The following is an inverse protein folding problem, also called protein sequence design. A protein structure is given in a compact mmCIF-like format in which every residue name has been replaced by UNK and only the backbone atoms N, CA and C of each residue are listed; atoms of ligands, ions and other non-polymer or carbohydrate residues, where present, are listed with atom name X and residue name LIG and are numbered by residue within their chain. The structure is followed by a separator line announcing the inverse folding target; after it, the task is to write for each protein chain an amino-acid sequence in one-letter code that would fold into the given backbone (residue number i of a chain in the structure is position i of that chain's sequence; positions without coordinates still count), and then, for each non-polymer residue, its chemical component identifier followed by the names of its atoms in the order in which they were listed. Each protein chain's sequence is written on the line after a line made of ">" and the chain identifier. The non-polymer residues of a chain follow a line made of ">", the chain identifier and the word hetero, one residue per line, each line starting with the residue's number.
data_IF_394930954999
#
_entry.id   IF_394930954999
#
_cell.length_a   1.000
_cell.length_b   1.000
_cell.length_c   1.000
_cell.angle_alpha   90.00
_cell.angle_beta   90.00
_cell.angle_gamma   90.00
#
_symmetry.space_group_name_H-M   'P 1'
#
loop_
_entity.id
_entity.type
_entity.pdbx_description
1 polymer ?
#
# COMPACT_ATOMS: atom_id res chain seq x y z
N UNK A 1 -2.71 1.41 -18.61
CA UNK A 1 -1.95 1.88 -17.29
C UNK A 1 -3.36 2.15 -16.61
N UNK A 2 -4.20 2.88 -16.85
CA UNK A 2 -5.59 3.14 -16.22
C UNK A 2 -5.59 2.00 -15.63
N UNK A 3 -5.91 0.84 -15.84
CA UNK A 3 -6.68 -0.72 -15.31
C UNK A 3 -5.73 -0.42 -13.92
N UNK A 4 -4.25 -0.56 -14.08
CA UNK A 4 -3.47 -1.09 -12.69
C UNK A 4 -3.92 -0.28 -11.87
N UNK A 5 -4.00 1.77 -12.61
CA UNK A 5 -4.21 2.77 -11.47
C UNK A 5 -5.34 2.36 -11.16
N UNK A 6 -6.75 2.05 -11.36
CA UNK A 6 -7.81 1.98 -10.61
C UNK A 6 -8.09 0.54 -10.00
N UNK A 7 -6.93 -0.38 -9.64
CA UNK A 7 -6.28 -1.37 -9.03
C UNK A 7 -5.60 -1.30 -7.62
N UNK A 8 -4.87 -0.42 -8.05
CA UNK A 8 -3.69 0.23 -7.01
C UNK A 8 -4.90 1.52 -5.70
N UNK A 9 -5.82 1.90 -6.80
CA UNK A 9 -6.95 2.97 -5.99
C UNK A 9 -7.94 2.28 -4.85
N UNK A 10 -8.41 0.91 -5.74
CA UNK A 10 -9.15 0.07 -5.23
C UNK A 10 -8.71 -0.34 -3.77
N UNK A 11 -7.69 -1.24 -3.84
CA UNK A 11 -6.76 -2.50 -2.72
C UNK A 11 -6.46 -0.62 -1.92
N UNK A 12 -5.58 -0.03 -2.13
CA UNK A 12 -5.24 1.39 -1.19
C UNK A 12 -7.09 1.68 -0.25
N UNK A 13 -7.96 1.78 -0.92
CA UNK A 13 -9.08 2.04 -0.35
C UNK A 13 -9.86 0.86 0.66
N UNK A 14 -9.44 -0.57 0.24
CA UNK A 14 -9.72 -1.49 1.25
C UNK A 14 -9.17 -1.68 2.41
N UNK A 15 -8.00 -0.91 2.36
CA UNK A 15 -6.23 -0.54 4.03
C UNK A 15 -7.66 0.24 5.02
N UNK A 16 -8.43 1.00 4.36
CA UNK A 16 -9.16 2.31 5.24
C UNK A 16 -9.77 1.73 6.74
N UNK A 17 -10.82 0.89 6.32
CA UNK A 17 -11.64 0.66 7.17
C UNK A 17 -10.92 -0.21 8.14
N UNK A 18 -9.47 0.08 8.06
CA UNK A 18 -8.63 -0.79 9.35
C UNK A 18 -8.88 -1.95 10.20
N UNK A 19 -9.95 -2.84 9.63
CA UNK A 19 -10.11 -4.05 10.56
C UNK A 19 -9.07 -5.43 10.59
N UNK A 20 -9.42 -6.36 10.86
CA UNK A 20 -8.70 -7.35 11.01
C UNK A 20 -8.04 -8.24 9.45
N UNK A 21 -9.05 -7.83 9.11
CA UNK A 21 -8.92 -8.35 7.33
C UNK A 21 -8.24 -7.15 6.16
N UNK A 22 -8.63 -6.26 6.43
CA UNK A 22 -7.69 -5.19 5.94
C UNK A 22 -6.18 -4.89 6.07
N UNK A 23 -5.76 -5.72 7.78
CA UNK A 23 -4.89 -5.73 8.62
C UNK A 23 -3.69 -6.75 7.56
N UNK A 24 -4.05 -7.80 7.25
CA UNK A 24 -3.86 -9.07 6.66
C UNK A 24 -3.56 -8.81 5.15
N UNK A 25 -4.40 -7.99 4.87
CA UNK A 25 -4.25 -7.81 3.36
C UNK A 25 -2.93 -7.06 3.21
N UNK A 26 -2.77 -5.91 3.85
CA UNK A 26 -1.75 -4.98 3.77
C UNK A 26 -0.46 -5.85 4.00
N UNK A 27 -0.52 -6.82 5.13
CA UNK A 27 0.59 -7.53 5.33
C UNK A 27 1.26 -8.46 4.46
N UNK A 28 0.78 -9.09 3.55
CA UNK A 28 0.39 -10.32 2.61
C UNK A 28 0.81 -9.28 1.22
N UNK A 29 0.23 -8.62 1.17
CA UNK A 29 0.48 -7.40 -0.52
C UNK A 29 2.14 -6.82 -0.19
N UNK A 30 2.45 -6.35 0.85
CA UNK A 30 3.24 -5.77 0.55
C UNK A 30 4.51 -6.34 1.33
N UNK A 31 4.49 -7.83 1.53
CA UNK A 31 5.86 -8.79 1.66
C UNK A 31 6.09 -9.21 -0.02
N UNK A 32 5.15 -8.94 -0.85
CA UNK A 32 5.60 -9.35 -1.96
C UNK A 32 6.63 -9.22 -2.75
N UNK A 33 6.76 -7.39 -2.71
CA UNK A 33 7.88 -7.14 -2.35
C UNK A 33 9.30 -7.23 -1.26
N UNK A 34 9.20 -8.00 -0.69
CA UNK A 34 10.36 -8.50 0.02
C UNK A 34 10.93 -9.58 -0.97
N UNK A 35 10.58 -10.27 -2.23
CA UNK A 35 10.68 -10.80 -2.85
C UNK A 35 11.74 -10.26 -3.99
N UNK A 36 11.72 -8.81 -4.12
CA UNK A 36 12.54 -8.42 -4.77
C UNK A 36 14.10 -8.57 -4.49
N UNK A 37 14.94 -9.14 -5.48
CA UNK A 37 16.58 -9.61 -5.02
C UNK A 37 17.13 -8.08 -5.08
N UNK A 38 18.07 -8.15 -3.88
CA UNK A 38 19.12 -7.11 -3.66
C UNK A 38 18.04 -6.08 -2.98
N UNK A 39 17.25 -5.55 -3.12
CA UNK A 39 16.08 -4.22 -2.58
C UNK A 39 15.20 -4.41 -1.62
N UNK A 40 14.65 -5.99 -1.70
CA UNK A 40 13.37 -6.43 -1.59
C UNK A 40 13.00 -5.79 0.07
N UNK A 41 13.89 -6.17 1.44
CA UNK A 41 13.64 -6.31 2.68
C UNK A 41 13.85 -4.43 2.83
N UNK A 42 14.27 -3.85 2.79
CA UNK A 42 14.50 -2.05 2.35
C UNK A 42 13.22 -1.76 2.07
N UNK A 43 12.72 -2.19 0.89
CA UNK A 43 11.82 -1.50 0.24
C UNK A 43 10.27 -1.83 0.82
N UNK A 44 10.42 -3.50 1.38
CA UNK A 44 9.31 -3.34 1.92
C UNK A 44 9.29 -2.95 3.48
N UNK A 45 10.50 -2.53 3.99
CA UNK A 45 10.15 -1.54 5.40
C UNK A 45 9.92 0.05 4.53
N UNK A 46 10.38 0.33 3.68
CA UNK A 46 10.27 1.56 2.99
C UNK A 46 8.93 2.01 2.75
N UNK A 47 8.21 0.86 2.24
CA UNK A 47 6.48 1.09 1.89
C UNK A 47 5.78 1.50 3.09
N UNK A 48 6.13 0.42 4.03
CA UNK A 48 5.22 0.67 5.30
C UNK A 48 5.44 1.53 6.41
N UNK A 49 6.57 2.16 6.49
CA UNK A 49 7.30 3.04 7.30
C UNK A 49 7.36 2.21 8.92
N UNK A 50 8.07 1.57 8.29
CA UNK A 50 7.61 0.77 9.77
C UNK A 50 8.58 -1.03 9.85
N UNK A 51 8.73 -1.95 11.14
CA UNK A 51 9.54 -3.31 10.55
C UNK A 51 7.98 -4.08 10.00
N UNK A 52 6.92 -3.72 10.61
CA UNK A 52 5.56 -4.14 11.25
C UNK A 52 4.78 -3.21 9.96
N UNK A 53 3.44 -3.84 9.56
CA UNK A 53 2.41 -3.12 9.12
C UNK A 53 2.05 -2.58 10.46
N UNK A 54 1.81 -1.48 10.95
CA UNK A 54 0.98 0.12 11.73
C UNK A 54 0.70 0.93 11.30
N UNK A 55 0.04 2.10 11.99
CA UNK A 55 -0.11 3.25 11.84
C UNK A 55 0.58 3.97 10.72
N UNK A 56 2.16 3.89 10.32
CA UNK A 56 2.75 4.27 9.49
C UNK A 56 2.14 3.81 8.17
N UNK A 57 2.03 3.12 8.46
CA UNK A 57 1.65 2.23 6.92
C UNK A 57 0.02 2.80 6.61
N UNK A 58 -1.08 2.49 7.38
CA UNK A 58 -2.14 3.20 6.96
C UNK A 58 -2.33 4.61 6.44
N UNK A 59 -1.57 5.66 7.35
CA UNK A 59 -1.34 6.97 6.89
C UNK A 59 -0.65 7.25 5.83
N UNK A 60 0.29 6.59 5.05
CA UNK A 60 0.65 6.45 3.99
C UNK A 60 -0.30 5.94 2.55
N UNK A 61 -0.89 4.78 3.13
CA UNK A 61 -2.04 4.44 2.09
C UNK A 61 -3.52 5.18 2.17
N UNK A 62 -3.79 5.72 2.81
CA UNK A 62 -4.60 6.71 3.05
C UNK A 62 -4.17 8.38 2.21
N UNK A 63 -3.31 8.47 2.14
CA UNK A 63 -2.53 10.06 1.43
C UNK A 63 -2.06 9.08 0.55
N UNK A 64 -2.19 7.76 -0.47
CA UNK A 64 -1.81 7.26 -1.72
C UNK A 64 -3.60 7.48 -2.26
N UNK A 65 -4.20 6.90 -1.46
CA UNK A 65 -5.73 6.65 -1.87
C UNK A 65 -6.54 8.07 -2.07
N UNK A 66 -6.70 8.72 -0.86
CA UNK A 66 -7.02 9.84 -0.96
C UNK A 66 -6.46 11.47 -2.04
N UNK A 67 -5.27 11.34 -2.15
CA UNK A 67 -4.57 12.28 -2.83
C UNK A 67 -4.29 11.91 -4.19
N UNK A 68 -3.17 10.97 -4.29
CA UNK A 68 -1.44 10.38 -4.80
C UNK A 68 -2.51 9.81 -6.37
N UNK A 69 -3.17 8.92 -5.99
CA UNK A 69 -3.78 7.73 -7.04
C UNK A 69 -5.05 8.97 -7.86
N UNK A 70 -6.18 9.43 -7.04
CA UNK A 70 -6.88 10.12 -7.69
C UNK A 70 -6.15 11.01 -8.78
N UNK A 71 -5.60 11.80 -8.38
CA UNK A 71 -4.33 12.72 -9.11
C UNK A 71 -3.97 11.92 -10.66
N UNK A 72 -3.33 10.70 -10.19
CA UNK A 72 -3.17 10.39 -11.21
C UNK A 72 -3.76 9.54 -12.49
N UNK A 73 -5.03 9.55 -12.19
CA UNK A 73 -6.24 9.13 -12.30
C UNK A 73 -6.82 10.01 -13.55
N UNK A 74 -6.71 11.26 -12.83
CA UNK A 74 -7.29 12.19 -13.74
C UNK A 74 -6.39 12.66 -14.83
N UNK A 75 -4.94 13.09 -14.40
CA UNK A 75 -3.84 13.76 -15.28
C UNK A 75 -3.94 12.17 -16.23
#
# INVERSE_FOLDING_TARGET
>A
LLFVVFSAEAFSGYMLPWGQMSYWAAQVITNLFGGIPFIGPELVIWIRGDYAVSDPTLTRFFMLHVCLLPIVIIA
#
